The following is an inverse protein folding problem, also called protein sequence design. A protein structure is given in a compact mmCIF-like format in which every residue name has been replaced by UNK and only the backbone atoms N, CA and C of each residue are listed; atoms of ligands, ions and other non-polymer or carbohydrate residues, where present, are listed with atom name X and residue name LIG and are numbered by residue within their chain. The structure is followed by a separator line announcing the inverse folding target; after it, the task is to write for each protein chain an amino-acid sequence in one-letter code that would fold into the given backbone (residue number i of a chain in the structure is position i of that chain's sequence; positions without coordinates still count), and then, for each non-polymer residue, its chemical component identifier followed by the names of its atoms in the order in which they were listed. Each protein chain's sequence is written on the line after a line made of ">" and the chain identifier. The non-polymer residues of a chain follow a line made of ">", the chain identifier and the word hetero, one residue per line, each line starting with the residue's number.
data_IF_578931222031
#
_entry.id   IF_578931222031
#
_cell.length_a   1.000
_cell.length_b   1.000
_cell.length_c   1.000
_cell.angle_alpha   90.00
_cell.angle_beta   90.00
_cell.angle_gamma   90.00
#
_symmetry.space_group_name_H-M   'P 1'
#
loop_
_entity.id
_entity.type
_entity.pdbx_description
1 polymer ?
#
# COMPACT_ATOMS: atom_id res chain seq x y z
N UNK A 1 6.57 11.08 2.86
CA UNK A 1 6.85 10.71 1.63
C UNK A 1 8.07 9.40 2.01
N UNK A 2 7.71 8.30 1.98
CA UNK A 2 8.34 7.13 2.29
C UNK A 2 9.23 7.07 1.38
N UNK A 3 10.75 6.89 1.84
CA UNK A 3 11.69 7.09 0.58
C UNK A 3 12.39 5.52 0.55
N UNK A 4 13.12 4.94 -0.09
CA UNK A 4 13.28 3.90 -0.47
C UNK A 4 14.64 3.17 0.89
N UNK A 5 15.43 3.94 0.86
CA UNK A 5 16.42 4.08 2.33
C UNK A 5 15.11 4.04 4.11
N UNK A 6 13.97 4.35 3.78
CA UNK A 6 13.51 4.43 4.84
C UNK A 6 12.83 2.24 5.20
N UNK A 7 13.78 2.16 6.24
CA UNK A 7 13.60 0.87 6.74
C UNK A 7 12.41 0.86 7.40
N UNK A 8 11.59 0.11 7.46
CA UNK A 8 10.63 -0.40 8.01
C UNK A 8 10.67 -0.69 9.32
N UNK A 9 10.91 0.29 10.25
CA UNK A 9 11.01 0.41 11.74
C UNK A 9 9.69 -0.42 12.35
N UNK A 10 9.97 -1.35 12.56
CA UNK A 10 8.68 -1.76 13.22
C UNK A 10 8.34 -2.23 14.63
N UNK A 11 6.93 -1.44 14.44
CA UNK A 11 6.02 -1.13 15.76
C UNK A 11 5.03 -2.52 15.55
N UNK A 12 4.93 -3.42 14.53
CA UNK A 12 4.11 -4.24 14.69
C UNK A 12 4.79 -5.79 15.49
N UNK A 13 4.09 -6.11 16.43
CA UNK A 13 4.50 -6.82 17.26
C UNK A 13 4.35 -8.63 16.91
N UNK A 14 3.59 -8.31 15.99
CA UNK A 14 3.37 -9.47 15.46
C UNK A 14 2.07 -9.54 14.09
N UNK A 15 2.11 -10.75 13.11
CA UNK A 15 1.14 -10.83 11.85
C UNK A 15 2.23 -9.96 10.46
N UNK A 16 1.19 -10.53 9.65
CA UNK A 16 1.82 -10.07 8.41
C UNK A 16 2.89 -8.86 8.20
N UNK A 17 2.57 -8.02 8.52
CA UNK A 17 3.34 -6.77 8.74
C UNK A 17 5.20 -6.99 9.52
N UNK A 18 4.71 -7.69 10.24
CA UNK A 18 6.13 -7.98 10.62
C UNK A 18 6.80 -9.12 9.96
N UNK A 19 6.28 -10.21 9.50
CA UNK A 19 7.09 -10.89 8.19
C UNK A 19 7.03 -10.51 7.09
N UNK A 20 6.48 -9.70 6.71
CA UNK A 20 7.23 -8.71 5.58
C UNK A 20 8.60 -8.22 6.06
N UNK A 21 8.30 -7.16 7.10
CA UNK A 21 9.26 -6.86 7.90
C UNK A 21 10.92 -7.59 8.12
N UNK A 22 11.01 -8.75 8.44
CA UNK A 22 11.50 -9.72 8.35
C UNK A 22 12.43 -10.05 7.36
N UNK A 23 11.25 -10.44 6.06
CA UNK A 23 11.68 -11.66 4.93
C UNK A 23 12.16 -9.87 4.08
N UNK A 24 12.01 -8.90 4.52
CA UNK A 24 12.79 -7.63 3.31
C UNK A 24 14.46 -7.27 4.08
N UNK A 25 14.25 -7.58 5.52
CA UNK A 25 15.79 -7.50 6.15
C UNK A 25 16.71 -8.38 5.69
N UNK A 26 16.23 -10.08 5.44
CA UNK A 26 16.57 -11.31 5.03
C UNK A 26 17.23 -10.64 3.98
N UNK A 27 16.16 -10.55 2.57
CA UNK A 27 16.84 -10.42 1.78
C UNK A 27 17.72 -9.21 1.15
N UNK A 28 17.52 -8.47 2.01
CA UNK A 28 18.66 -7.61 2.27
C UNK A 28 20.02 -7.55 2.98
N UNK A 29 20.14 -8.31 3.90
CA UNK A 29 21.22 -9.36 4.68
C UNK A 29 22.13 -10.35 3.07
N UNK A 30 20.97 -11.11 2.44
CA UNK A 30 21.20 -11.71 1.09
C UNK A 30 22.12 -11.05 0.52
N UNK A 31 21.39 -10.13 -0.10
CA UNK A 31 21.99 -9.52 -1.32
C UNK A 31 23.55 -8.77 -0.83
N UNK A 32 23.63 -8.35 0.34
CA UNK A 32 25.23 -8.18 0.83
C UNK A 32 25.90 -9.36 0.93
N UNK A 33 25.21 -10.44 1.06
CA UNK A 33 25.89 -11.33 1.09
C UNK A 33 26.77 -12.42 0.04
N UNK A 34 25.60 -11.93 -1.06
CA UNK A 34 25.94 -12.78 -2.12
C UNK A 34 25.35 -11.38 -3.20
N UNK A 35 27.04 -10.69 -3.70
CA UNK A 35 26.94 -9.67 -4.56
C UNK A 35 26.89 -10.26 -6.22
N UNK A 36 27.25 -11.89 -6.34
CA UNK A 36 27.06 -12.24 -7.62
C UNK A 36 25.45 -12.70 -7.69
N UNK A 37 24.06 -12.52 -7.16
CA UNK A 37 23.37 -12.17 -7.22
C UNK A 37 22.26 -11.28 -7.11
N UNK A 38 21.81 -10.98 -8.17
CA UNK A 38 21.24 -9.99 -8.62
C UNK A 38 19.76 -10.05 -8.12
N UNK A 39 19.06 -9.02 -6.78
CA UNK A 39 18.36 -9.19 -5.89
C UNK A 39 17.50 -7.71 -5.72
N UNK A 40 16.18 -8.04 -6.77
CA UNK A 40 15.20 -6.80 -6.73
C UNK A 40 14.51 -6.96 -5.26
N UNK A 41 13.89 -5.74 -4.86
CA UNK A 41 13.24 -5.66 -4.38
C UNK A 41 11.74 -4.56 -4.40
N UNK A 42 11.03 -5.24 -4.76
CA UNK A 42 9.28 -4.18 -5.26
C UNK A 42 8.65 -3.91 -3.61
N UNK A 43 8.39 -2.37 -3.50
CA UNK A 43 7.88 -2.50 -2.36
C UNK A 43 6.27 -2.08 -3.19
N UNK A 44 5.68 -2.24 -3.51
CA UNK A 44 3.84 -2.22 -4.00
C UNK A 44 2.69 -1.80 -3.10
N UNK A 45 2.57 -0.20 -3.89
CA UNK A 45 1.63 0.39 -3.18
C UNK A 45 0.15 -0.88 -3.07
N UNK A 46 -0.80 -0.15 -2.72
CA UNK A 46 -2.38 -0.86 -3.10
C UNK A 46 -2.94 -0.85 -4.19
N UNK A 47 -3.09 -2.01 -4.53
CA UNK A 47 -3.52 -2.21 -5.43
C UNK A 47 -5.47 -2.36 -5.16
N UNK A 48 -6.30 -1.33 -5.66
CA UNK A 48 -7.71 -1.74 -6.18
C UNK A 48 -8.19 -2.23 -7.70
N UNK A 49 -8.73 -3.31 -7.10
CA UNK A 49 -9.14 -3.67 -8.48
C UNK A 49 -10.78 -4.40 -8.59
N UNK A 50 -11.60 -3.90 -9.04
CA UNK A 50 -12.94 -5.32 -9.10
C UNK A 50 -12.92 -6.54 -9.52
N UNK A 51 -11.56 -6.82 -9.84
CA UNK A 51 -11.02 -8.40 -10.48
C UNK A 51 -10.51 -9.21 -9.13
N UNK A 52 -10.15 -8.29 -8.49
CA UNK A 52 -9.51 -9.28 -7.14
C UNK A 52 -9.66 -8.74 -5.48
N UNK A 53 -9.93 -9.22 -4.15
CA UNK A 53 -10.63 -8.90 -3.13
C UNK A 53 -9.05 -8.12 -2.80
N UNK A 54 -9.13 -7.14 -2.47
CA UNK A 54 -7.88 -6.38 -1.22
C UNK A 54 -8.77 -5.26 -0.04
N UNK A 55 -7.95 -5.31 1.19
CA UNK A 55 -8.56 -5.28 2.33
C UNK A 55 -9.02 -3.59 1.85
N UNK A 56 -8.04 -2.91 1.03
CA UNK A 56 -8.74 -1.22 0.73
C UNK A 56 -9.72 -1.33 -0.06
N UNK A 57 -10.30 -2.65 -1.34
CA UNK A 57 -11.23 -2.30 -2.20
C UNK A 57 -12.78 -2.85 -1.13
N UNK A 58 -12.56 -4.21 -0.59
CA UNK A 58 -13.42 -4.13 0.43
C UNK A 58 -13.68 -3.26 1.16
N UNK A 59 -13.04 -2.32 1.79
CA UNK A 59 -12.96 -1.00 2.35
C UNK A 59 -13.70 0.08 1.44
N UNK A 60 -13.43 -0.12 -0.14
CA UNK A 60 -14.79 1.26 -0.88
C UNK A 60 -16.12 0.41 -1.38
N UNK A 61 -15.93 -0.95 -1.40
CA UNK A 61 -17.29 -1.77 -1.39
C UNK A 61 -18.20 -1.39 -0.55
N UNK A 62 -18.27 -0.82 0.66
CA UNK A 62 -19.67 -0.31 1.41
C UNK A 62 -20.20 0.70 0.99
N UNK A 63 -21.43 0.67 1.35
CA UNK A 63 -22.22 1.77 0.92
C UNK A 63 -22.59 3.02 1.78
N UNK A 64 -21.52 2.99 2.85
CA UNK A 64 -21.39 4.23 3.02
C UNK A 64 -19.66 4.09 3.81
N UNK A 65 -18.70 5.06 3.68
CA UNK A 65 -17.36 5.05 3.99
C UNK A 65 -17.18 5.83 5.22
N UNK A 66 -17.06 4.99 6.27
CA UNK A 66 -16.32 5.92 7.73
C UNK A 66 -15.23 6.29 7.28
N UNK A 67 -15.09 7.56 7.80
CA UNK A 67 -14.29 8.32 7.47
C UNK A 67 -13.71 9.44 9.41
N UNK A 68 -12.21 8.99 9.25
CA UNK A 68 -11.84 9.73 10.67
C UNK A 68 -11.68 10.84 10.62
N UNK A 69 -12.74 11.91 11.42
CA UNK A 69 -13.18 13.40 11.59
C UNK A 69 -11.82 14.04 11.92
N UNK A 70 -11.30 15.12 10.94
CA UNK A 70 -10.09 15.47 11.39
C UNK A 70 -9.01 15.21 10.70
N UNK A 71 -9.19 14.56 10.02
CA UNK A 71 -7.97 13.67 9.34
C UNK A 71 -8.42 12.70 7.43
N UNK A 72 -7.92 13.42 6.84
CA UNK A 72 -8.14 13.46 4.93
C UNK A 72 -7.05 12.09 4.70
N UNK A 73 -6.87 11.15 4.86
CA UNK A 73 -5.77 10.45 4.49
C UNK A 73 -5.44 10.16 2.63
N UNK A 74 -4.19 10.42 2.83
CA UNK A 74 -3.51 10.44 1.12
C UNK A 74 -2.98 9.40 1.08
N UNK A 75 -3.96 8.79 -0.13
CA UNK A 75 -3.80 7.46 -0.58
C UNK A 75 -3.08 7.48 -1.73
N UNK A 76 -2.03 6.56 -2.13
CA UNK A 76 -1.26 6.58 -3.27
C UNK A 76 -1.43 4.86 -4.08
N UNK A 77 -1.90 4.75 -4.92
CA UNK A 77 -2.63 3.39 -5.58
C UNK A 77 -1.86 2.90 -6.74
N UNK A 78 -1.76 1.69 -6.84
CA UNK A 78 -1.48 0.77 -8.12
C UNK A 78 -2.30 0.17 -8.61
N UNK A 79 -2.18 0.39 -10.29
CA UNK A 79 -3.32 -0.27 -10.89
C UNK A 79 -2.75 -1.75 -11.17
N UNK A 80 -3.22 -2.52 -11.17
CA UNK A 80 -2.81 -3.92 -11.17
C UNK A 80 -1.80 -4.31 -11.99
N UNK A 81 -1.99 -3.79 -13.83
CA UNK A 81 -1.51 -4.08 -14.44
C UNK A 81 -0.24 -3.46 -14.63
N UNK A 82 -0.13 -2.22 -14.17
CA UNK A 82 1.09 -1.80 -13.22
C UNK A 82 1.58 -2.44 -12.47
N UNK A 83 1.63 -3.23 -11.71
CA UNK A 83 1.84 -3.99 -10.85
C UNK A 83 2.45 -5.47 -11.42
N UNK A 84 1.78 -6.12 -12.69
CA UNK A 84 2.39 -6.68 -13.43
C UNK A 84 3.50 -6.62 -14.28
N UNK A 85 3.21 -5.67 -15.22
CA UNK A 85 4.57 -4.82 -15.92
C UNK A 85 5.41 -4.86 -14.83
N UNK A 86 5.90 -4.36 -14.08
CA UNK A 86 6.94 -4.27 -13.10
C UNK A 86 7.16 -5.67 -12.26
N UNK A 87 6.60 -6.30 -11.48
CA UNK A 87 7.29 -7.88 -11.81
C UNK A 87 7.62 -8.61 -12.84
N UNK A 88 7.14 -8.15 -13.65
CA UNK A 88 7.47 -8.85 -15.35
C UNK A 88 9.16 -8.26 -15.57
N UNK A 89 8.93 -6.89 -15.38
CA UNK A 89 10.33 -6.24 -15.50
C UNK A 89 11.16 -7.05 -14.71
N UNK A 90 11.36 -6.85 -13.46
CA UNK A 90 12.51 -7.11 -12.33
C UNK A 90 12.75 -8.36 -12.68
N UNK A 91 11.62 -9.21 -12.99
CA UNK A 91 11.85 -11.01 -13.41
C UNK A 91 12.60 -11.03 -14.49
N UNK A 92 12.81 -10.24 -15.58
CA UNK A 92 13.37 -10.08 -16.87
C UNK A 92 14.75 -9.76 -17.03
N UNK A 93 15.12 -8.57 -16.71
CA UNK A 93 16.12 -7.73 -16.12
C UNK A 93 17.04 -7.79 -14.80
N UNK A 94 18.33 -7.71 -15.11
CA UNK A 94 18.88 -7.72 -13.72
C UNK A 94 18.85 -6.09 -13.28
N UNK A 95 17.80 -5.90 -12.32
CA UNK A 95 17.98 -4.70 -11.78
C UNK A 95 18.09 -4.48 -10.30
N UNK A 96 18.86 -4.47 -9.57
CA UNK A 96 19.40 -5.06 -8.14
C UNK A 96 19.05 -3.66 -7.39
N UNK A 97 18.27 -3.57 -6.95
CA UNK A 97 17.93 -2.61 -5.71
C UNK A 97 16.56 -2.53 -5.04
N UNK A 98 16.19 -1.69 -3.94
CA UNK A 98 14.43 -1.79 -3.42
C UNK A 98 14.05 -0.26 -4.55
N UNK A 99 12.86 -1.03 -4.64
CA UNK A 99 12.16 0.18 -5.32
C UNK A 99 10.51 0.06 -4.79
N UNK A 100 10.28 1.85 -4.68
CA UNK A 100 8.45 2.05 -4.20
C UNK A 100 7.90 2.02 -5.69
N UNK A 101 6.90 1.12 -5.89
CA UNK A 101 6.03 0.82 -7.06
C UNK A 101 4.62 1.48 -6.42
N UNK A 102 4.36 2.89 -7.10
CA UNK A 102 3.12 3.57 -6.88
C UNK A 102 2.34 4.46 -8.19
N UNK A 103 1.19 4.77 -8.36
CA UNK A 103 0.99 5.15 -9.24
C UNK A 103 1.47 6.67 -8.77
N UNK A 104 1.25 7.36 -10.34
CA UNK A 104 1.63 9.16 -9.94
C UNK A 104 0.92 9.59 -9.50
N UNK A 105 -0.98 9.20 -9.47
CA UNK A 105 -1.85 10.00 -8.50
C UNK A 105 -1.92 10.17 -7.03
N UNK A 106 -2.07 10.77 -6.09
CA UNK A 106 -2.00 10.88 -5.02
C UNK A 106 -3.59 11.67 -4.43
N UNK A 107 -4.41 10.76 -3.96
CA UNK A 107 -6.46 10.54 -3.99
C UNK A 107 -6.06 10.80 -2.54
N UNK A 108 -7.07 12.13 -2.24
CA UNK A 108 -7.27 12.43 -0.21
C UNK A 108 -9.02 10.68 -0.33
N UNK A 109 -8.76 10.72 0.74
CA UNK A 109 -9.89 9.52 0.62
C UNK A 109 -11.56 9.85 0.80
N UNK A 110 -11.50 11.42 1.05
CA UNK A 110 -12.56 11.89 1.02
C UNK A 110 -13.16 12.41 -0.77
N UNK A 111 -11.93 12.51 -1.83
CA UNK A 111 -11.84 12.75 -2.89
C UNK A 111 -12.13 11.38 -3.55
N UNK A 112 -11.57 10.27 -3.01
CA UNK A 112 -12.10 8.98 -3.77
C UNK A 112 -13.48 8.27 -3.29
N UNK A 113 -13.90 8.47 -2.32
CA UNK A 113 -15.41 8.54 -1.98
C UNK A 113 -16.10 9.17 -2.65
N UNK A 114 -15.87 10.49 -2.83
CA UNK A 114 -16.92 11.04 -4.16
C UNK A 114 -16.45 10.64 -5.11
N UNK A 115 -16.01 10.22 -6.04
CA UNK A 115 -15.51 9.56 -7.22
C UNK A 115 -16.16 8.33 -6.95
N UNK A 116 -16.56 7.66 -6.16
CA UNK A 116 -17.05 6.06 -6.35
C UNK A 116 -18.39 6.36 -5.55
N UNK A 117 -19.29 8.07 -5.73
CA UNK A 117 -20.66 7.96 -5.71
C UNK A 117 -20.84 7.91 -4.00
N UNK A 118 -20.15 7.54 -3.41
CA UNK A 118 -20.39 7.09 -1.80
C UNK A 118 -20.11 8.21 -0.58
N UNK A 119 -21.17 8.40 0.27
CA UNK A 119 -22.07 8.78 1.42
C UNK A 119 -20.50 8.73 2.30
N UNK A 120 -19.76 9.65 3.33
CA UNK A 120 -18.93 8.96 3.87
C UNK A 120 -19.59 9.49 5.72
N UNK A 121 -19.19 8.56 6.54
CA UNK A 121 -19.61 9.44 7.90
C UNK A 121 -18.96 9.43 8.91
N UNK A 122 -18.18 11.01 8.86
CA UNK A 122 -17.07 11.15 10.03
C UNK A 122 -17.25 10.41 11.57
N UNK A 123 -16.72 9.97 11.75
CA UNK A 123 -16.31 9.20 12.75
C UNK A 123 -15.06 9.28 13.87
N UNK A 124 -15.23 10.06 15.25
CA UNK A 124 -13.85 10.23 16.27
C UNK A 124 -13.16 8.98 16.11
N UNK A 125 -11.29 9.75 16.37
CA UNK A 125 -10.76 9.13 15.78
C UNK A 125 -10.63 7.74 16.94
N UNK A 126 -10.76 7.73 18.10
CA UNK A 126 -11.21 7.02 19.15
C UNK A 126 -12.11 5.89 18.67
N UNK A 127 -13.02 6.04 18.52
CA UNK A 127 -14.44 5.00 17.93
C UNK A 127 -14.18 4.45 16.10
N UNK A 128 -13.38 5.14 15.46
CA UNK A 128 -12.88 4.79 14.28
C UNK A 128 -12.67 3.12 13.72
N UNK A 129 -11.30 2.68 14.44
CA UNK A 129 -10.64 1.60 14.63
C UNK A 129 -11.59 0.81 15.13
N UNK A 130 -12.97 0.76 15.99
CA UNK A 130 -13.73 -0.32 16.72
C UNK A 130 -14.75 0.15 15.71
N UNK A 131 -15.06 0.76 14.75
CA UNK A 131 -16.65 0.70 13.47
C UNK A 131 -15.86 -0.08 12.52
N UNK A 132 -14.71 0.34 11.86
CA UNK A 132 -14.27 -0.45 10.95
C UNK A 132 -13.61 -2.13 11.15
N UNK A 133 -13.48 -2.47 12.20
CA UNK A 133 -13.13 -3.27 12.79
C UNK A 133 -14.70 -4.54 12.63
N UNK A 134 -15.53 -4.21 13.27
CA UNK A 134 -16.65 -4.30 13.52
C UNK A 134 -17.39 -4.38 12.15
N UNK A 135 -17.29 -3.57 11.29
CA UNK A 135 -17.92 -3.34 10.15
C UNK A 135 -16.90 -4.55 9.15
N UNK A 136 -15.98 -4.90 9.00
CA UNK A 136 -14.84 -6.03 8.81
C UNK A 136 -15.51 -7.07 9.37
N UNK A 137 -15.69 -7.48 10.86
CA UNK A 137 -15.81 -8.88 11.12
C UNK A 137 -17.17 -8.95 10.49
N UNK A 138 -18.60 -7.99 10.15
CA UNK A 138 -19.95 -8.75 9.51
C UNK A 138 -19.36 -8.87 8.16
N UNK A 139 -18.53 -8.44 7.44
CA UNK A 139 -17.98 -8.92 6.16
C UNK A 139 -17.39 -9.89 5.90
N UNK A 140 -17.01 -10.83 6.60
CA UNK A 140 -15.81 -11.97 7.04
C UNK A 140 -14.78 -11.37 6.66
N UNK A 141 -14.57 -10.01 6.65
CA UNK A 141 -12.55 -9.73 6.24
C UNK A 141 -11.93 -9.28 7.55
N UNK A 142 -11.04 -9.82 7.66
CA UNK A 142 -10.01 -8.68 8.93
C UNK A 142 -9.32 -7.61 8.04
N UNK A 143 -9.83 -6.66 8.79
CA UNK A 143 -9.14 -5.36 8.48
C UNK A 143 -8.12 -4.97 9.14
N UNK A 144 -6.76 -5.93 8.45
CA UNK A 144 -5.50 -5.43 9.55
C UNK A 144 -5.36 -3.88 10.08
N UNK A 145 -4.83 -4.39 11.35
CA UNK A 145 -3.88 -2.37 11.69
C UNK A 145 -3.33 -1.95 10.53
N UNK A 146 -2.42 -2.75 9.66
CA UNK A 146 -2.09 -1.64 8.56
C UNK A 146 -2.83 -0.91 7.65
N UNK A 147 -4.41 -1.31 7.34
CA UNK A 147 -5.53 -0.46 6.55
C UNK A 147 -6.08 0.16 7.66
N UNK A 148 -6.34 0.25 9.20
CA UNK A 148 -6.78 1.20 9.66
C UNK A 148 -5.97 3.07 9.72
N UNK A 149 -4.58 2.45 9.63
CA UNK A 149 -3.41 3.21 9.86
C UNK A 149 -3.47 3.89 8.71
N UNK A 150 -3.24 3.68 6.92
CA UNK A 150 -3.54 3.60 5.98
C UNK A 150 -4.54 4.80 5.82
N UNK A 151 -6.25 4.59 6.22
CA UNK A 151 -7.32 5.06 5.98
C UNK A 151 -6.88 6.51 7.30
N UNK A 152 -5.88 6.35 8.50
CA UNK A 152 -6.02 7.57 9.14
C UNK A 152 -5.05 8.41 8.65
N UNK A 153 -4.08 7.92 8.39
CA UNK A 153 -2.34 8.80 7.99
C UNK A 153 -2.10 9.37 6.40
N UNK A 154 -3.06 7.79 5.89
CA UNK A 154 -2.35 7.71 4.33
C UNK A 154 -0.65 7.29 4.28
N UNK A 155 -0.26 6.96 2.94
CA UNK A 155 0.92 6.83 2.77
C UNK A 155 1.31 6.88 1.29
N UNK A 156 1.96 8.02 1.26
CA UNK A 156 2.60 8.11 0.37
C UNK A 156 4.05 7.88 -0.18
N UNK A 157 4.50 7.20 -1.02
CA UNK A 157 6.13 7.09 -1.59
C UNK A 157 6.52 7.65 -2.55
N UNK A 158 7.98 7.81 -2.28
CA UNK A 158 8.68 8.23 -3.40
C UNK A 158 9.13 7.04 -4.34
N UNK A 159 8.64 7.41 -5.28
CA UNK A 159 8.70 6.82 -6.98
C UNK A 159 9.67 7.39 -7.52
N UNK A 160 10.69 8.21 -7.08
CA UNK A 160 11.74 8.61 -8.76
C UNK A 160 12.72 7.85 -8.58
N UNK A 161 13.42 6.60 -8.24
CA UNK A 161 13.58 5.70 -8.38
C UNK A 161 13.32 4.07 -8.88
N UNK A 162 11.72 4.38 -8.96
CA UNK A 162 11.29 3.23 -9.85
C UNK A 162 11.28 4.26 -11.48
N UNK A 163 11.69 5.20 -12.02
CA UNK A 163 11.32 5.89 -13.12
C UNK A 163 12.98 5.69 -13.67
N UNK A 164 13.51 6.24 -12.76
CA UNK A 164 15.34 6.81 -12.88
C UNK A 164 15.84 5.87 -13.12
N UNK A 165 15.83 4.90 -11.95
CA UNK A 165 16.43 3.66 -11.98
C UNK A 165 16.38 1.96 -12.35
N UNK A 166 14.76 2.13 -11.96
CA UNK A 166 14.20 0.91 -12.76
C UNK A 166 13.83 0.93 -14.15
N UNK A 167 13.61 1.81 -14.47
CA UNK A 167 12.99 2.40 -15.61
C UNK A 167 11.93 2.18 -16.43
N UNK A 168 11.29 2.16 -15.37
CA UNK A 168 9.22 2.28 -15.61
C UNK A 168 8.66 3.07 -15.06
N UNK A 169 7.67 3.50 -15.42
CA UNK A 169 6.71 4.94 -15.68
C UNK A 169 5.15 3.97 -15.92
N UNK A 170 4.52 4.18 -14.13
CA UNK A 170 3.20 3.56 -14.23
C UNK A 170 2.12 4.82 -15.07
N UNK A 171 1.83 3.95 -16.11
CA UNK A 171 0.44 4.15 -17.23
C UNK A 171 -0.62 4.80 -16.83
N UNK A 172 -1.52 4.39 -15.36
CA UNK A 172 -2.19 4.50 -14.97
C UNK A 172 -2.02 5.24 -13.60
N UNK A 173 -3.30 6.44 -13.61
CA UNK A 173 -2.90 7.11 -12.29
C UNK A 173 -3.95 7.98 -11.75
#
# INVERSE_FOLDING_TARGET
>A
VFKESATARGGTKSGFAKDVVEVEAYARGFARRRPDICVTTLRLAQCVSPHFSSPLGLYFSNPVLPVPMGFDARLQLLHPEDAYAVVERAATNDIPGTFNVGGDGVLMLTQAARMLGKPTLPLLPIGFGSVLHRAASFMGTDLTPGVHRLLTYGRIMDTTALREIFGYTPKFS
#
